data_IF_321437607704
#
_entry.id   IF_321437607704
#
_cell.length_a   1.000
_cell.length_b   1.000
_cell.length_c   1.000
_cell.angle_alpha   90.00
_cell.angle_beta   90.00
_cell.angle_gamma   90.00
#
_symmetry.space_group_name_H-M   'P 1'
#
loop_
_entity.id
_entity.type
_entity.pdbx_description
1 polymer ?
#
# COMPACT_ATOMS: atom_id res chain seq x y z
N UNK A 1 -13.36 -32.18 16.13
CA UNK A 1 -13.73 -32.36 14.80
C UNK A 1 -15.11 -32.72 14.78
N UNK A 2 -16.34 -32.38 14.27
CA UNK A 2 -17.16 -33.63 13.80
C UNK A 2 -17.73 -33.58 12.72
N UNK A 3 -17.19 -34.67 11.87
CA UNK A 3 -17.54 -35.35 10.47
C UNK A 3 -19.18 -35.25 10.55
N UNK A 4 -19.43 -34.66 10.01
CA UNK A 4 -20.96 -34.81 9.25
C UNK A 4 -20.48 -35.44 7.87
N UNK A 5 -21.62 -36.79 7.64
CA UNK A 5 -21.49 -37.35 6.63
C UNK A 5 -23.33 -36.89 5.72
N UNK A 6 -23.23 -36.72 4.27
CA UNK A 6 -24.25 -36.48 3.22
C UNK A 6 -24.72 -38.02 3.07
N UNK A 7 -25.59 -38.32 3.64
CA UNK A 7 -26.27 -39.85 3.38
C UNK A 7 -27.82 -39.53 2.60
N UNK A 8 -27.72 -40.28 1.38
CA UNK A 8 -29.14 -40.37 0.54
C UNK A 8 -30.49 -41.16 1.65
N UNK A 9 -31.03 -40.49 2.19
CA UNK A 9 -32.32 -41.19 2.90
C UNK A 9 -33.27 -42.45 2.30
N UNK A 10 -32.92 -42.55 0.79
CA UNK A 10 -33.40 -43.72 0.15
C UNK A 10 -32.48 -44.53 -0.48
N UNK A 11 -31.55 -44.38 -0.90
CA UNK A 11 -30.67 -45.55 -1.40
C UNK A 11 -29.66 -45.86 -0.27
N UNK A 12 -29.50 -45.15 0.87
CA UNK A 12 -28.62 -45.16 1.46
C UNK A 12 -27.09 -45.27 1.48
N UNK A 13 -27.12 -44.30 0.18
CA UNK A 13 -25.82 -44.13 -0.34
C UNK A 13 -24.52 -43.11 0.22
N UNK A 14 -23.43 -42.64 0.58
CA UNK A 14 -22.78 -41.72 1.14
C UNK A 14 -22.49 -40.76 0.12
N UNK A 15 -22.99 -39.78 0.03
CA UNK A 15 -22.55 -39.01 -1.02
C UNK A 15 -21.31 -37.58 -0.37
N UNK A 16 -20.87 -37.89 0.84
CA UNK A 16 -20.15 -37.31 0.90
C UNK A 16 -18.64 -36.73 0.03
N UNK A 17 -18.51 -37.97 -0.66
CA UNK A 17 -17.19 -38.01 -1.74
C UNK A 17 -17.72 -36.91 -2.58
N UNK A 18 -18.92 -36.44 -3.02
CA UNK A 18 -19.43 -36.08 -4.35
C UNK A 18 -19.84 -34.64 -4.11
N UNK A 19 -20.36 -33.77 -2.61
CA UNK A 19 -20.68 -33.15 -2.00
C UNK A 19 -19.65 -32.28 -1.27
N UNK A 20 -19.93 -30.79 -1.00
CA UNK A 20 -19.37 -30.14 0.32
C UNK A 20 -20.63 -29.73 1.52
N UNK A 21 -20.48 -30.34 2.51
CA UNK A 21 -21.52 -29.45 3.35
C UNK A 21 -20.92 -28.53 4.02
N UNK A 22 -21.41 -27.47 3.82
CA UNK A 22 -21.23 -25.93 4.40
C UNK A 22 -22.64 -25.41 4.91
N UNK A 23 -22.10 -25.19 6.04
CA UNK A 23 -22.95 -24.41 6.86
C UNK A 23 -24.01 -23.35 6.44
N UNK A 24 -25.09 -22.66 6.50
CA UNK A 24 -25.57 -21.68 5.90
C UNK A 24 -24.61 -19.92 6.41
N UNK A 25 -24.21 -20.19 7.77
CA UNK A 25 -23.11 -19.02 7.53
C UNK A 25 -22.32 -19.14 7.07
N UNK A 26 -21.82 -20.23 6.82
CA UNK A 26 -20.27 -20.10 5.90
C UNK A 26 -20.42 -20.19 4.47
N UNK A 27 -21.80 -20.37 3.67
CA UNK A 27 -22.40 -19.94 2.57
C UNK A 27 -22.67 -18.19 2.21
N UNK A 28 -23.06 -17.75 3.68
CA UNK A 28 -23.64 -16.36 3.66
C UNK A 28 -22.43 -15.41 3.68
N UNK A 29 -21.55 -15.65 4.40
CA UNK A 29 -20.23 -15.36 4.51
C UNK A 29 -19.29 -15.31 3.33
N UNK A 30 -19.62 -16.72 2.48
CA UNK A 30 -19.04 -16.60 0.78
C UNK A 30 -19.79 -16.08 -0.09
N UNK A 31 -20.66 -16.06 0.00
CA UNK A 31 -21.87 -15.29 -0.85
C UNK A 31 -21.33 -13.50 -0.88
N UNK A 32 -21.19 -13.44 0.92
CA UNK A 32 -20.86 -11.71 0.46
C UNK A 32 -19.61 -11.27 0.00
N UNK A 33 -18.83 -12.32 0.44
CA UNK A 33 -17.20 -12.31 -0.01
C UNK A 33 -17.48 -12.11 -1.52
N UNK A 34 -17.92 -12.94 -2.66
CA UNK A 34 -18.12 -12.87 -3.66
C UNK A 34 -18.74 -11.54 -3.99
N UNK A 35 -19.76 -11.29 -3.48
CA UNK A 35 -20.60 -9.74 -3.94
C UNK A 35 -19.37 -8.92 -3.56
N UNK A 36 -18.69 -8.44 -2.51
CA UNK A 36 -17.68 -7.63 -2.47
C UNK A 36 -16.32 -7.31 -3.29
N UNK A 37 -15.91 -8.95 -3.40
CA UNK A 37 -15.09 -9.06 -5.10
C UNK A 37 -15.75 -8.40 -6.11
N UNK A 38 -16.99 -8.84 -6.70
CA UNK A 38 -17.58 -8.08 -7.80
C UNK A 38 -17.99 -6.81 -7.60
N UNK A 39 -17.94 -6.07 -6.76
CA UNK A 39 -18.33 -4.64 -7.11
C UNK A 39 -16.92 -3.68 -6.55
N UNK A 40 -15.51 -4.48 -6.11
CA UNK A 40 -14.53 -3.67 -5.70
C UNK A 40 -13.75 -3.15 -6.92
N UNK A 41 -13.74 -2.02 -7.29
CA UNK A 41 -12.60 -1.20 -8.27
C UNK A 41 -11.34 -1.35 -8.05
N UNK A 42 -10.17 -2.82 -8.50
CA UNK A 42 -8.85 -2.22 -8.20
C UNK A 42 -7.89 -1.56 -8.82
N UNK A 43 -8.93 -0.39 -10.01
CA UNK A 43 -8.01 0.28 -10.87
C UNK A 43 -7.79 1.69 -9.85
N UNK A 44 -8.42 2.00 -8.76
CA UNK A 44 -8.14 3.47 -8.01
C UNK A 44 -7.01 3.25 -7.38
N UNK A 45 -6.40 2.38 -7.18
CA UNK A 45 -5.11 2.13 -5.93
C UNK A 45 -4.19 1.17 -6.61
N UNK A 46 -2.83 1.34 -6.29
CA UNK A 46 -1.92 0.81 -6.16
C UNK A 46 -1.46 -0.43 -4.96
N UNK A 47 -1.87 -1.58 -5.04
CA UNK A 47 -1.29 -2.34 -3.64
C UNK A 47 0.35 -2.39 -3.71
N UNK A 48 0.99 -1.73 -2.35
CA UNK A 48 2.57 -1.67 -2.32
C UNK A 48 2.37 -2.96 -1.19
N UNK A 49 3.02 -4.36 -1.90
CA UNK A 49 3.42 -5.13 -0.76
C UNK A 49 4.24 -5.29 0.05
N UNK A 50 4.28 -5.30 1.30
CA UNK A 50 4.81 -4.83 2.58
C UNK A 50 6.07 -5.70 2.53
N UNK A 51 6.25 -6.79 2.37
CA UNK A 51 7.53 -7.98 2.78
C UNK A 51 8.50 -7.44 1.74
N UNK A 52 8.34 -7.47 0.57
CA UNK A 52 8.88 -7.19 -0.88
C UNK A 52 9.67 -5.62 -0.53
N UNK A 53 8.90 -4.93 -0.34
CA UNK A 53 9.48 -3.34 0.15
C UNK A 53 10.48 -3.23 1.32
N UNK A 54 9.59 -3.79 2.26
CA UNK A 54 10.92 -4.53 3.74
C UNK A 54 11.93 -4.54 3.79
N UNK A 55 12.49 -5.39 2.85
CA UNK A 55 13.53 -5.78 2.38
C UNK A 55 14.67 -4.94 1.38
N UNK A 56 14.13 -4.09 1.07
CA UNK A 56 15.33 -3.62 0.33
C UNK A 56 14.78 -1.85 1.11
N UNK A 57 14.41 -1.51 1.86
CA UNK A 57 13.38 -0.28 2.66
C UNK A 57 14.82 0.46 3.05
N UNK A 58 15.83 0.34 3.19
CA UNK A 58 16.84 0.88 4.63
C UNK A 58 18.00 1.18 3.26
N UNK A 59 18.27 0.04 2.13
CA UNK A 59 19.05 0.07 0.84
C UNK A 59 18.85 1.42 0.40
N UNK A 60 17.49 2.07 0.02
CA UNK A 60 16.98 3.14 -1.33
C UNK A 60 17.37 4.20 0.21
N UNK A 61 17.89 5.36 -1.01
CA UNK A 61 17.88 6.70 -0.90
C UNK A 61 16.27 7.21 -0.68
N UNK A 62 16.38 8.33 0.00
CA UNK A 62 14.81 9.01 0.31
C UNK A 62 14.50 9.74 -1.67
N UNK A 63 15.74 9.93 -2.43
CA UNK A 63 15.43 10.38 -3.71
C UNK A 63 14.73 9.41 -4.55
N UNK A 64 15.27 8.00 -4.13
CA UNK A 64 15.28 6.71 -5.05
C UNK A 64 13.68 5.84 -4.76
N UNK A 65 13.13 6.28 -3.50
CA UNK A 65 12.08 5.95 -2.78
C UNK A 65 11.00 6.70 -3.50
N UNK A 66 11.22 7.98 -3.51
CA UNK A 66 10.16 9.23 -4.27
C UNK A 66 10.35 9.06 -5.49
N UNK A 67 11.44 8.40 -6.09
CA UNK A 67 11.11 7.76 -7.75
C UNK A 67 10.08 6.81 -7.80
N UNK A 68 10.18 6.04 -7.23
CA UNK A 68 8.94 4.78 -7.28
C UNK A 68 7.62 5.49 -6.83
N UNK A 69 7.48 6.07 -5.85
CA UNK A 69 6.45 6.32 -5.34
C UNK A 69 5.59 7.74 -6.28
N UNK A 70 6.57 8.32 -6.89
CA UNK A 70 5.85 9.37 -8.37
C UNK A 70 5.52 8.12 -9.66
N UNK A 71 6.07 7.21 -9.83
CA UNK A 71 5.10 6.50 -10.76
C UNK A 71 4.42 6.03 -10.48
N UNK A 72 4.01 5.38 -9.36
CA UNK A 72 2.88 4.13 -8.76
C UNK A 72 1.33 4.76 -9.48
N UNK A 73 1.19 6.53 -8.99
CA UNK A 73 -0.26 6.77 -9.44
C UNK A 73 -0.61 6.42 -11.16
N UNK A 74 0.57 6.22 -12.16
CA UNK A 74 0.67 6.31 -13.41
C UNK A 74 0.67 5.07 -14.27
N UNK A 75 1.04 3.84 -12.97
CA UNK A 75 1.10 2.32 -13.84
C UNK A 75 -0.52 2.24 -13.99
N UNK A 76 -0.88 1.73 -15.60
CA UNK A 76 -1.71 1.11 -15.96
C UNK A 76 -1.21 -0.44 -16.07
N UNK A 77 -2.14 -1.27 -15.66
CA UNK A 77 -2.12 -2.86 -16.95
C UNK A 77 -3.30 -2.18 -18.35
N UNK A 78 -2.69 -2.36 -19.24
CA UNK A 78 -3.03 -2.39 -20.09
C UNK A 78 -3.64 -3.84 -20.31
N UNK A 79 -4.92 -4.39 -20.68
CA UNK A 79 -5.16 -5.55 -20.95
C UNK A 79 -4.16 -6.40 -21.43
N UNK A 80 -3.90 -7.31 -21.08
CA UNK A 80 -2.92 -8.06 -21.49
C UNK A 80 -1.19 -7.50 -21.31
N UNK A 81 -0.87 -6.30 -20.84
CA UNK A 81 0.85 -5.35 -20.81
C UNK A 81 0.78 -5.16 -19.02
N UNK A 82 2.04 -5.21 -18.89
CA UNK A 82 3.05 -4.51 -17.68
C UNK A 82 2.95 -2.75 -18.20
N UNK A 83 2.62 -2.09 -17.58
CA UNK A 83 3.01 -0.36 -18.31
C UNK A 83 5.00 -0.63 -17.76
N UNK A 84 5.22 -0.15 -19.35
CA UNK A 84 6.37 0.25 -19.57
C UNK A 84 6.47 1.82 -19.91
N UNK A 85 7.57 2.39 -19.18
CA UNK A 85 8.04 3.49 -18.94
C UNK A 85 8.94 3.73 -19.56
N UNK A 86 9.37 4.72 -20.36
CA UNK A 86 11.01 4.97 -21.20
C UNK A 86 11.01 6.13 -19.82
N UNK A 87 12.95 6.51 -20.06
CA UNK A 87 13.55 7.09 -19.26
C UNK A 87 12.97 8.37 -19.15
N UNK A 88 12.43 9.25 -20.33
CA UNK A 88 11.93 10.68 -20.58
C UNK A 88 10.62 10.72 -20.21
N UNK A 89 9.65 9.70 -20.04
CA UNK A 89 8.54 9.85 -19.38
C UNK A 89 8.54 9.63 -17.90
N UNK A 90 9.86 9.21 -17.50
CA UNK A 90 9.92 8.82 -15.92
C UNK A 90 10.90 10.23 -15.71
N UNK A 91 11.34 10.54 -16.86
CA UNK A 91 12.48 12.06 -16.17
C UNK A 91 11.26 13.46 -15.94
N UNK A 92 10.07 13.39 -17.07
CA UNK A 92 8.89 14.05 -17.16
C UNK A 92 8.06 13.64 -15.39
N UNK A 93 8.34 12.67 -15.43
CA UNK A 93 7.45 12.38 -13.79
C UNK A 93 7.53 12.71 -12.92
N UNK A 94 9.45 12.91 -12.60
CA UNK A 94 9.53 12.88 -11.47
C UNK A 94 10.14 14.30 -11.41
N UNK A 95 9.94 14.96 -12.57
CA UNK A 95 10.69 16.79 -12.69
C UNK A 95 12.13 16.57 -12.72
N UNK A 96 12.51 15.68 -13.16
CA UNK A 96 14.40 15.96 -13.27
C UNK A 96 14.72 15.36 -14.68
N UNK A 97 15.98 15.34 -14.91
CA UNK A 97 16.79 15.42 -15.74
C UNK A 97 17.64 14.20 -15.92
N UNK A 98 17.48 13.71 -17.15
CA UNK A 98 18.00 12.20 -17.38
C UNK A 98 19.20 11.66 -16.78
N UNK A 99 20.31 12.63 -16.78
CA UNK A 99 21.44 12.06 -16.02
C UNK A 99 21.53 11.77 -14.49
N UNK A 100 20.31 12.83 -13.74
CA UNK A 100 20.21 12.87 -12.45
C UNK A 100 19.29 11.40 -11.95
N UNK A 101 18.63 10.71 -13.25
CA UNK A 101 17.63 10.16 -12.82
C UNK A 101 18.07 8.57 -12.95
N UNK A 102 19.40 8.50 -14.13
CA UNK A 102 19.94 7.01 -14.19
C UNK A 102 20.64 6.45 -12.72
N UNK A 103 21.05 7.10 -12.02
CA UNK A 103 21.86 6.83 -11.09
C UNK A 103 20.49 5.68 -9.69
N UNK A 104 19.57 6.52 -9.68
CA UNK A 104 18.15 6.11 -9.07
C UNK A 104 16.90 4.88 -9.48
N UNK A 105 17.27 5.48 -11.16
CA UNK A 105 16.75 4.05 -12.31
C UNK A 105 17.74 3.00 -11.39
N UNK A 106 19.14 2.88 -11.82
CA UNK A 106 19.89 1.68 -11.51
C UNK A 106 19.74 1.17 -10.15
N UNK A 107 19.48 1.94 -8.77
CA UNK A 107 19.50 1.20 -7.98
C UNK A 107 17.98 0.69 -7.71
N UNK A 108 17.35 1.27 -8.33
CA UNK A 108 15.72 0.77 -8.27
C UNK A 108 15.96 -0.62 -9.25
N UNK A 109 16.74 -1.09 -9.91
CA UNK A 109 16.80 -1.85 -10.45
C UNK A 109 17.54 -3.30 -9.68
N UNK A 110 18.66 -2.68 -9.55
CA UNK A 110 19.44 -3.54 -8.43
C UNK A 110 18.80 -4.10 -7.51
N UNK A 111 17.57 -2.96 -6.75
CA UNK A 111 16.28 -3.15 -5.54
C UNK A 111 15.67 -4.58 -6.05
N UNK A 112 15.11 -5.02 -7.37
CA UNK A 112 14.03 -5.71 -8.19
C UNK A 112 12.94 -5.16 -8.62
N UNK A 113 12.44 -3.45 -8.00
CA UNK A 113 11.46 -2.78 -7.48
C UNK A 113 11.20 -2.80 -9.51
N UNK A 114 12.91 -2.64 -9.60
CA UNK A 114 12.08 -1.94 -11.09
C UNK A 114 12.64 -3.32 -12.73
N UNK A 115 12.53 -3.53 -13.54
CA UNK A 115 13.35 -3.90 -14.65
C UNK A 115 13.34 -3.71 -15.90
N UNK A 116 14.43 -3.22 -16.34
CA UNK A 116 14.78 -2.89 -17.74
C UNK A 116 15.21 -3.25 -18.83
N UNK A 117 14.21 -3.05 -19.82
CA UNK A 117 14.59 -3.86 -20.92
C UNK A 117 14.91 -2.90 -22.36
N UNK A 118 15.63 -2.80 -23.45
CA UNK A 118 15.84 -1.98 -24.52
C UNK A 118 15.23 -2.56 -25.18
N UNK A 119 14.76 -1.18 -25.61
CA UNK A 119 13.62 -1.27 -26.97
C UNK A 119 14.13 -0.26 -28.34
N UNK A 120 14.56 -0.50 -29.15
CA UNK A 120 14.80 0.55 -30.10
C UNK A 120 16.46 1.17 -29.59
N UNK A 121 16.70 2.40 -29.07
CA UNK A 121 17.51 3.24 -29.15
C UNK A 121 17.62 3.80 -27.40
N UNK A 122 16.50 2.86 -26.78
CA UNK A 122 16.17 3.80 -25.64
C UNK A 122 16.10 2.51 -24.35
N UNK A 123 15.67 2.88 -22.99
CA UNK A 123 15.39 1.54 -22.88
C UNK A 123 13.66 2.41 -21.81
N UNK A 124 12.93 1.10 -21.61
CA UNK A 124 11.85 1.19 -20.92
C UNK A 124 12.06 0.46 -19.89
N UNK A 125 11.50 0.58 -18.32
CA UNK A 125 11.42 0.32 -17.54
C UNK A 125 10.32 0.05 -16.89
N UNK A 126 9.80 -1.33 -16.30
CA UNK A 126 8.69 -1.82 -15.70
C UNK A 126 8.45 -1.88 -14.22
N UNK A 127 7.53 -1.68 -13.36
CA UNK A 127 7.66 -1.88 -11.99
C UNK A 127 6.83 -3.58 -11.91
N UNK A 128 7.99 -3.81 -11.21
CA UNK A 128 8.17 -5.68 -10.14
C UNK A 128 6.49 -5.95 -9.49
N UNK A 129 5.75 -6.66 -10.40
CA UNK A 129 4.14 -6.83 -9.73
C UNK A 129 4.75 -7.54 -8.20
N UNK A 130 5.87 -8.27 -7.76
CA UNK A 130 6.45 -8.72 -6.77
C UNK A 130 6.38 -7.02 -5.70
N UNK A 131 6.54 -6.32 -5.90
CA UNK A 131 6.79 -4.52 -5.11
C UNK A 131 5.65 -4.44 -4.97
N UNK A 132 4.67 -4.14 -6.46
CA UNK A 132 3.53 -3.27 -6.84
C UNK A 132 2.76 -3.77 -7.61
N UNK A 133 1.19 -4.26 -7.02
CA UNK A 133 0.22 -4.22 -8.15
C UNK A 133 -1.13 -3.52 -8.18
N UNK A 134 -1.57 -3.22 -9.59
CA UNK A 134 -2.46 -2.46 -9.85
C UNK A 134 -3.49 -3.70 -10.86
N UNK A 135 -4.70 -3.13 -10.24
CA UNK A 135 -6.09 -3.89 -11.16
C UNK A 135 -6.35 -5.33 -10.80
N UNK A 136 -5.71 -5.92 -10.15
CA UNK A 136 -5.53 -7.18 -9.39
C UNK A 136 -5.96 -7.37 -8.29
N UNK A 137 -7.01 -8.72 -8.07
CA UNK A 137 -7.44 -9.38 -6.81
C UNK A 137 -6.12 -9.79 -6.28
N UNK A 138 -6.13 -9.32 -4.71
CA UNK A 138 -5.20 -9.27 -3.86
C UNK A 138 -4.98 -11.03 -3.18
N UNK A 139 -4.25 -11.64 -2.73
CA UNK A 139 -4.50 -13.51 -2.32
C UNK A 139 -4.82 -12.96 -1.01
N UNK A 140 -5.67 -13.96 -0.40
CA UNK A 140 -5.95 -13.47 1.52
C UNK A 140 -5.15 -13.56 1.90
N UNK A 141 -4.97 -13.10 3.13
CA UNK A 141 -3.18 -12.76 4.02
C UNK A 141 -2.52 -11.72 3.07
N UNK A 142 -2.56 -11.38 1.87
CA UNK A 142 -1.56 -10.30 1.08
C UNK A 142 -1.28 -9.05 2.40
N UNK A 143 -0.03 -8.84 2.90
CA UNK A 143 0.84 -7.53 3.62
C UNK A 143 0.43 -6.46 2.49
N UNK A 144 -0.30 -5.40 2.83
CA UNK A 144 -0.20 -4.33 1.46
C UNK A 144 -0.84 -3.05 1.89
N UNK A 145 -0.21 -2.29 1.54
CA UNK A 145 -0.78 -0.56 1.58
C UNK A 145 -1.85 0.03 0.70
N UNK A 146 -3.02 0.14 -0.23
CA UNK A 146 -3.29 0.70 -1.13
C UNK A 146 -2.88 2.14 -1.00
N UNK A 147 -2.20 2.62 -2.44
CA UNK A 147 -2.28 4.39 -2.57
C UNK A 147 -3.25 4.09 -3.64
N UNK A 148 -4.16 5.35 -3.11
CA UNK A 148 -4.81 6.18 -3.85
C UNK A 148 -4.53 6.88 -5.26
N UNK A 149 -4.94 6.57 -6.19
CA UNK A 149 -3.95 7.24 -7.21
C UNK A 149 -3.94 8.63 -7.29
N UNK A 150 -5.23 9.24 -7.26
CA UNK A 150 -5.53 10.25 -7.10
C UNK A 150 -4.91 11.34 -6.57
N UNK A 151 -5.36 10.96 -5.50
CA UNK A 151 -5.20 11.81 -4.17
C UNK A 151 -3.77 11.56 -3.89
N UNK A 152 -2.44 10.40 -4.12
CA UNK A 152 -1.37 10.54 -4.18
C UNK A 152 -0.52 11.43 -5.46
N UNK A 153 -1.68 11.59 -6.71
CA UNK A 153 -0.93 12.44 -7.94
C UNK A 153 -0.86 14.13 -7.45
N UNK A 154 -2.06 14.31 -6.45
CA UNK A 154 -1.89 15.70 -5.96
C UNK A 154 -0.81 15.74 -4.94
N UNK A 155 -1.13 15.31 -3.83
CA UNK A 155 -0.33 15.50 -3.22
C UNK A 155 1.84 15.51 -3.25
N UNK A 156 1.68 14.21 -4.28
CA UNK A 156 2.78 14.17 -5.31
C UNK A 156 3.33 15.22 -6.08
N UNK A 157 2.40 16.25 -6.38
CA UNK A 157 2.79 17.33 -6.77
C UNK A 157 3.17 18.51 -6.21
N UNK A 158 2.53 18.52 -4.64
CA UNK A 158 3.40 19.57 -3.59
C UNK A 158 4.21 19.07 -3.03
N UNK A 159 4.90 17.97 -3.15
CA UNK A 159 6.14 17.43 -2.29
C UNK A 159 7.42 16.99 -2.89
N UNK A 160 8.61 17.39 -2.22
CA UNK A 160 9.56 17.10 -2.87
C UNK A 160 9.98 15.03 -2.84
N UNK A 161 10.86 15.27 -3.77
CA UNK A 161 10.69 14.05 -3.60
C UNK A 161 11.74 12.78 -2.93
N UNK A 162 12.28 13.75 -2.04
CA UNK A 162 12.66 13.34 -0.59
C UNK A 162 11.45 12.91 0.27
N UNK A 163 10.52 13.67 0.59
CA UNK A 163 9.41 13.71 1.05
C UNK A 163 8.43 12.99 0.62
N UNK A 164 8.24 12.75 -0.65
CA UNK A 164 7.27 11.44 -0.95
C UNK A 164 8.05 10.19 -1.07
N UNK A 165 9.94 9.84 -1.01
CA UNK A 165 10.22 8.84 -0.43
C UNK A 165 10.13 8.23 0.97
N UNK A 166 10.13 9.15 1.79
CA UNK A 166 9.59 9.28 3.01
C UNK A 166 8.38 8.59 3.56
N UNK A 167 7.00 9.18 2.84
CA UNK A 167 6.14 8.81 2.32
C UNK A 167 6.21 7.12 1.72
N UNK A 168 6.72 6.97 0.78
CA UNK A 168 7.35 5.48 0.27
C UNK A 168 7.27 4.71 1.57
N UNK A 169 8.51 4.74 2.37
CA UNK A 169 9.23 3.94 3.23
C UNK A 169 8.13 3.51 4.44
N UNK A 170 7.12 4.22 5.01
CA UNK A 170 6.15 4.11 6.22
C UNK A 170 5.20 3.22 5.52
N UNK A 171 4.82 3.05 4.15
CA UNK A 171 3.72 2.37 3.62
C UNK A 171 3.68 1.13 4.54
N UNK A 172 4.54 0.37 5.13
CA UNK A 172 4.87 -1.31 4.95
C UNK A 172 4.11 -0.91 6.91
N UNK A 173 4.50 0.18 7.75
CA UNK A 173 4.21 0.32 8.87
C UNK A 173 2.83 0.96 9.01
N UNK A 174 2.00 1.07 8.03
CA UNK A 174 0.67 1.54 8.10
C UNK A 174 -0.14 0.03 9.14
N UNK A 175 -0.83 0.45 10.00
CA UNK A 175 -1.80 -0.37 11.11
C UNK A 175 -3.33 -1.00 9.67
N UNK A 176 -3.30 -2.38 10.08
CA UNK A 176 -4.18 -2.89 9.17
C UNK A 176 -5.43 -1.98 9.18
N UNK A 177 -6.02 -1.56 10.27
CA UNK A 177 -7.58 -1.24 10.61
C UNK A 177 -7.36 0.23 10.63
N UNK A 178 -6.36 0.54 11.16
CA UNK A 178 -6.10 1.93 12.07
C UNK A 178 -5.91 3.06 11.26
N UNK A 179 -5.22 2.72 10.34
CA UNK A 179 -3.98 4.03 9.56
C UNK A 179 -3.46 4.74 10.32
N UNK A 180 -3.03 3.99 11.50
CA UNK A 180 -2.10 4.11 12.40
C UNK A 180 -0.60 3.52 11.60
N UNK A 181 0.44 4.95 12.11
CA UNK A 181 1.87 4.87 11.90
C UNK A 181 2.35 3.51 13.44
N UNK A 182 2.66 2.26 13.10
CA UNK A 182 2.77 1.22 14.17
C UNK A 182 4.37 0.86 13.95
N UNK A 183 4.91 -0.29 15.38
CA UNK A 183 5.56 -1.44 14.91
C UNK A 183 5.32 -2.57 14.34
N UNK A 184 3.87 -2.70 14.79
CA UNK A 184 3.04 -4.11 15.25
C UNK A 184 1.73 -3.70 13.88
N UNK A 185 2.11 -3.74 12.85
CA UNK A 185 0.78 -3.21 11.79
C UNK A 185 0.05 -4.50 11.01
N UNK A 186 0.40 -5.40 11.85
CA UNK A 186 -0.54 -6.75 11.62
C UNK A 186 -1.21 -7.14 13.54
N UNK A 187 -0.86 -6.36 14.38
CA UNK A 187 -1.69 -6.57 15.59
C UNK A 187 -3.21 -6.53 15.75
N UNK A 188 -3.59 -6.80 16.62
CA UNK A 188 -5.25 -6.37 16.77
C UNK A 188 -5.18 -4.81 17.73
N UNK A 189 -6.06 -4.27 17.72
CA UNK A 189 -6.28 -2.42 17.68
C UNK A 189 -5.99 -2.56 18.89
N UNK A 190 -6.31 -3.38 20.05
CA UNK A 190 -5.57 -3.21 21.58
C UNK A 190 -4.48 -3.74 22.11
N UNK A 191 -3.82 -4.32 20.92
CA UNK A 191 -2.36 -4.63 21.30
C UNK A 191 -1.39 -3.91 20.19
N UNK A 192 -2.17 -2.95 19.61
CA UNK A 192 -1.32 -1.57 18.42
C UNK A 192 0.06 -0.82 19.28
N UNK A 193 0.98 -1.00 18.77
CA UNK A 193 2.40 0.21 19.20
C UNK A 193 2.14 0.69 18.44
N UNK A 194 1.86 2.13 18.97
CA UNK A 194 2.62 3.50 18.32
C UNK A 194 3.77 3.60 17.78
N UNK A 195 4.04 3.84 17.02
CA UNK A 195 5.40 3.95 16.65
C UNK A 195 6.19 5.52 16.82
N UNK A 196 7.22 5.17 17.21
CA UNK A 196 8.62 6.56 17.89
C UNK A 196 9.18 7.06 16.93
N UNK A 197 9.40 8.86 17.27
CA UNK A 197 10.44 9.07 16.17
C UNK A 197 11.66 7.89 15.99
N UNK A 198 12.29 7.89 17.03
CA UNK A 198 13.47 6.97 16.62
C UNK A 198 13.13 6.10 16.36
N UNK A 199 12.11 5.21 16.98
CA UNK A 199 11.72 3.80 15.73
C UNK A 199 11.66 3.97 14.26
N UNK A 200 10.90 5.13 14.42
CA UNK A 200 10.33 5.47 12.60
C UNK A 200 11.99 5.48 12.21
N UNK A 201 12.94 6.19 12.75
CA UNK A 201 14.53 6.87 12.10
C UNK A 201 15.01 5.58 11.62
N UNK A 202 15.10 4.62 12.99
CA UNK A 202 15.84 3.53 12.90
C UNK A 202 15.14 2.79 12.16
N UNK A 203 13.79 2.41 11.66
CA UNK A 203 13.49 1.20 10.89
C UNK A 203 13.60 1.54 9.08
N UNK A 204 13.30 3.21 9.29
CA UNK A 204 13.30 3.79 7.77
C UNK A 204 14.82 3.90 7.07
N UNK A 205 15.57 3.80 7.98
CA UNK A 205 17.17 4.22 7.89
C UNK A 205 17.55 5.50 7.66
N UNK A 206 17.03 6.59 8.71
CA UNK A 206 17.20 8.22 8.54
C UNK A 206 17.51 8.71 10.17
N UNK A 207 17.96 10.14 9.87
CA UNK A 207 18.32 10.59 11.48
C UNK A 207 16.43 11.11 11.69
N UNK A 208 16.09 11.26 13.18
CA UNK A 208 15.24 11.54 14.02
C UNK A 208 14.74 12.78 13.24
N UNK A 209 15.77 13.58 12.92
CA UNK A 209 15.78 14.88 12.44
C UNK A 209 15.08 14.93 11.02
N UNK A 210 15.27 14.09 10.24
CA UNK A 210 14.50 14.37 8.78
C UNK A 210 13.24 13.54 9.28
N UNK A 211 12.89 12.57 9.78
CA UNK A 211 12.09 12.13 10.20
C UNK A 211 10.66 13.18 10.63
N UNK A 212 11.05 13.75 11.86
CA UNK A 212 10.37 15.10 11.87
C UNK A 212 10.07 15.97 10.71
N UNK A 213 11.08 16.35 10.14
CA UNK A 213 11.16 17.00 9.33
C UNK A 213 9.75 16.83 7.91
N UNK A 214 9.96 15.68 7.60
CA UNK A 214 8.85 15.02 6.11
C UNK A 214 7.69 15.18 6.96
N UNK A 215 7.60 14.35 8.17
CA UNK A 215 5.97 14.71 8.83
C UNK A 215 5.19 15.64 9.10
N UNK A 216 6.39 16.77 9.41
CA UNK A 216 5.88 18.18 9.47
C UNK A 216 5.06 18.56 8.03
N UNK A 217 5.73 18.28 7.11
CA UNK A 217 5.58 18.93 5.66
C UNK A 217 3.86 18.15 5.55
N UNK A 218 4.09 16.53 5.65
CA UNK A 218 3.11 15.65 4.87
C UNK A 218 1.96 16.19 6.28
N UNK A 219 2.18 16.82 7.48
CA UNK A 219 0.87 17.22 7.86
C UNK A 219 0.41 18.91 7.57
N UNK A 220 1.54 19.66 7.10
CA UNK A 220 0.99 20.49 6.76
C UNK A 220 0.14 20.88 5.36
N UNK A 221 0.12 19.59 4.70
CA UNK A 221 -0.76 19.06 3.53
C UNK A 221 -2.24 18.13 3.64
N UNK A 222 -2.04 18.14 5.02
CA UNK A 222 -2.92 17.06 4.87
C UNK A 222 -3.37 15.57 5.60
N UNK A 223 -2.17 15.11 4.26
CA UNK A 223 -1.40 13.62 4.08
C UNK A 223 -1.64 12.93 5.84
N UNK A 224 -1.03 13.56 6.80
CA UNK A 224 -1.11 12.65 7.89
C UNK A 224 -1.90 14.28 9.31
N UNK A 225 -2.24 13.32 10.25
CA UNK A 225 -2.35 13.74 11.63
C UNK A 225 -1.54 13.34 12.62
N UNK A 226 -1.76 14.65 13.46
CA UNK A 226 -0.65 14.02 14.72
C UNK A 226 -1.70 13.79 16.03
N UNK A 227 -2.07 12.78 16.37
CA UNK A 227 -2.74 12.44 17.56
C UNK A 227 -1.78 12.13 19.01
N UNK A 228 -2.56 13.03 20.10
CA UNK A 228 -1.67 12.54 21.58
C UNK A 228 -2.55 12.84 22.39
N UNK A 229 -2.21 11.35 23.44
CA UNK A 229 -3.10 10.84 24.35
C UNK A 229 -1.57 11.04 25.55
N UNK A 230 -1.98 11.93 26.51
CA UNK A 230 -1.08 12.22 27.47
C UNK A 230 0.57 12.38 26.90
N UNK A 231 1.32 11.62 27.28
CA UNK A 231 2.54 11.53 26.50
C UNK A 231 2.94 10.97 25.18
N UNK A 232 2.03 9.86 24.47
CA UNK A 232 2.29 8.96 23.68
C UNK A 232 1.86 10.18 23.11
N UNK A 233 2.26 10.11 21.54
CA UNK A 233 2.25 10.58 20.01
C UNK A 233 2.09 9.83 19.13
N UNK A 234 1.45 9.76 18.29
CA UNK A 234 1.05 8.96 17.34
C UNK A 234 0.54 9.32 16.11
N UNK A 235 0.96 9.01 15.11
CA UNK A 235 0.74 9.34 13.09
C UNK A 235 -0.71 8.76 12.63
N UNK A 236 -1.67 9.52 12.50
CA UNK A 236 -2.64 8.91 11.19
C UNK A 236 -2.68 9.30 9.56
N UNK A 237 -2.67 8.25 9.02
CA UNK A 237 -2.42 8.54 7.45
C UNK A 237 -3.70 8.89 7.00
N UNK A 238 -4.01 9.74 6.36
CA UNK A 238 -5.45 9.89 5.92
C UNK A 238 -5.90 8.90 5.18
N UNK A 239 -6.94 8.31 4.79
CA UNK A 239 -7.60 6.83 4.40
C UNK A 239 -7.79 7.19 2.86
N UNK A 240 -7.87 8.47 2.50
CA UNK A 240 -7.81 8.25 0.96
C UNK A 240 -6.61 9.20 0.07
N UNK A 241 -5.54 8.37 1.35
CA UNK A 241 -4.20 8.56 0.40
C UNK A 241 -3.58 6.91 0.62
N UNK A 242 -4.11 6.53 1.80
CA UNK A 242 -3.51 5.23 2.43
C UNK A 242 -4.63 4.27 3.34
N UNK A 243 -4.63 3.13 2.44
CA UNK A 243 -5.76 2.54 3.21
C UNK A 243 -5.31 1.02 2.99
N UNK A 244 -5.68 0.14 4.30
CA UNK A 244 -5.33 -1.26 3.73
C UNK A 244 -7.15 -1.96 3.89
N UNK A 245 -7.94 -1.80 4.78
CA UNK A 245 -8.89 -2.68 4.48
C UNK A 245 -9.65 -2.70 3.10
N UNK A 246 -10.79 -4.14 2.99
CA UNK A 246 -11.06 -3.82 2.02
C UNK A 246 -11.75 -3.50 1.57
N UNK A 247 -13.30 -2.28 2.67
CA UNK A 247 -14.26 -1.51 3.08
C UNK A 247 -14.08 -0.11 3.71
N UNK A 248 -14.87 0.41 3.73
CA UNK A 248 -14.71 1.60 4.65
C UNK A 248 -15.15 0.85 5.76
N UNK A 249 -14.98 1.66 6.83
CA UNK A 249 -15.63 1.22 8.24
C UNK A 249 -16.16 2.56 8.94
N UNK A 250 -16.72 2.28 10.10
CA UNK A 250 -17.01 3.41 11.09
C UNK A 250 -15.90 4.43 11.65
N UNK A 251 -14.94 3.55 11.65
CA UNK A 251 -13.85 4.50 12.03
C UNK A 251 -12.73 5.30 10.92
N UNK A 252 -12.83 4.54 9.30
CA UNK A 252 -12.84 5.51 8.44
C UNK A 252 -13.11 6.57 7.66
N UNK A 253 -14.80 6.30 8.22
CA UNK A 253 -15.50 7.46 8.65
C UNK A 253 -15.65 8.78 9.13
N UNK A 254 -15.30 8.17 10.51
CA UNK A 254 -14.99 9.02 11.62
C UNK A 254 -13.14 9.53 11.59
N UNK A 255 -12.49 8.80 11.16
CA UNK A 255 -11.47 9.55 10.48
C UNK A 255 -11.23 10.72 9.93
N UNK A 256 -11.94 10.39 8.42
CA UNK A 256 -12.11 11.44 7.52
C UNK A 256 -13.21 12.62 8.01
N UNK A 257 -13.88 12.77 8.70
CA UNK A 257 -14.21 13.84 9.52
C UNK A 257 -13.58 14.49 10.50
N UNK A 258 -12.75 14.18 11.16
CA UNK A 258 -11.05 14.36 11.49
C UNK A 258 -10.52 15.17 11.05
N UNK A 259 -10.08 14.91 9.73
CA UNK A 259 -9.18 15.23 8.74
C UNK A 259 -9.53 16.54 8.45
N UNK A 260 -11.03 16.79 8.02
CA UNK A 260 -11.76 18.04 7.50
C UNK A 260 -12.18 19.11 8.36
N UNK A 261 -11.90 18.30 9.88
CA UNK A 261 -12.27 19.81 10.99
C UNK A 261 -10.73 20.22 11.22
N UNK A 262 -9.79 19.49 10.84
CA UNK A 262 -8.55 20.33 10.96
C UNK A 262 -7.72 21.34 10.12
N UNK A 263 -8.69 21.08 8.58
CA UNK A 263 -8.37 21.89 7.78
C UNK A 263 -9.21 23.45 7.24
N UNK A 264 -9.78 23.12 8.58
CA UNK A 264 -10.35 25.23 8.78
C UNK A 264 -9.40 25.54 9.37
#
# INVERSE_FOLDING_TARGET
MTNHRLIDIRTGEDLTPDYTIRSNKQVDAYRAKQRLEQGYNFTRFVASHHDPILNVIRDLSLVEAGVILRLLPHIKTQTGGRVTLTTEEIAKLVGRSRRRLDESLKALCDAGILSKQRTGKGNVYTVSEEHHSYGVSLGKGARFTKLYREAADHLLAEVSLETAGFLYKIQPFLHYELCFLTSTPEAPTDAMETMTIAEMAFQIGLSESEVKRHLAVLRRLGALMRVSTGERTGYIVHPDLMFRLAQETDWSTKMRSMFKSLTK
#
